data_IF_591876770944
#
_entry.id   IF_591876770944
#
_cell.length_a   1.000
_cell.length_b   1.000
_cell.length_c   1.000
_cell.angle_alpha   90.00
_cell.angle_beta   90.00
_cell.angle_gamma   90.00
#
_symmetry.space_group_name_H-M   'P 1'
#
loop_
_entity.id
_entity.type
_entity.pdbx_description
1 polymer ?
#
# COMPACT_ATOMS: atom_id res chain seq x y z
N UNK A 1 -10.54 -4.44 -24.19
CA UNK A 1 -10.62 -3.10 -23.74
C UNK A 1 -10.37 -3.63 -21.89
N UNK A 2 -9.43 -3.21 -21.46
CA UNK A 2 -8.67 -3.30 -20.20
C UNK A 2 -9.41 -2.49 -19.38
N UNK A 3 -10.49 -3.02 -18.30
CA UNK A 3 -11.47 -2.10 -17.35
C UNK A 3 -10.05 -1.13 -16.82
N UNK A 4 -9.95 0.15 -16.56
CA UNK A 4 -9.49 1.12 -15.61
C UNK A 4 -9.71 0.69 -14.44
N UNK A 5 -8.52 0.82 -13.45
CA UNK A 5 -8.26 0.46 -11.72
C UNK A 5 -8.30 1.44 -11.33
N UNK A 6 -9.02 2.24 -10.11
CA UNK A 6 -8.34 3.07 -9.91
C UNK A 6 -7.93 2.50 -8.46
N UNK A 7 -6.98 2.95 -7.59
CA UNK A 7 -6.18 2.39 -6.56
C UNK A 7 -5.10 3.33 -5.72
N UNK A 8 -4.71 2.95 -4.73
CA UNK A 8 -3.23 3.58 -4.17
C UNK A 8 -2.31 2.48 -5.08
N UNK A 9 -1.16 3.53 -4.90
CA UNK A 9 0.20 2.56 -4.46
C UNK A 9 0.86 3.19 -3.50
N UNK A 10 1.19 2.53 -2.77
CA UNK A 10 1.55 2.68 -1.08
C UNK A 10 2.90 1.84 -1.08
N UNK A 11 4.24 2.84 -1.21
CA UNK A 11 5.14 2.43 -1.26
C UNK A 11 6.14 2.65 0.40
N UNK A 12 7.23 1.54 0.66
CA UNK A 12 7.43 2.11 2.31
C UNK A 12 8.78 0.66 2.26
N UNK A 13 9.81 0.94 3.06
CA UNK A 13 10.49 -0.01 3.59
C UNK A 13 10.41 -0.32 4.31
N UNK A 14 10.40 -1.61 5.07
CA UNK A 14 10.53 -2.62 6.23
C UNK A 14 11.39 -3.96 6.35
N UNK A 15 12.38 -4.24 7.04
CA UNK A 15 13.00 -5.24 7.24
C UNK A 15 12.58 -6.29 8.32
N UNK A 16 11.37 -6.30 8.14
CA UNK A 16 10.18 -7.01 9.07
C UNK A 16 9.20 -7.60 8.19
N UNK A 17 9.07 -9.33 7.51
CA UNK A 17 8.41 -9.39 7.08
C UNK A 17 6.49 -9.09 7.61
N UNK A 18 6.33 -9.43 9.45
CA UNK A 18 5.63 -9.40 10.19
C UNK A 18 5.17 -8.01 10.21
N UNK A 19 6.10 -7.17 10.40
CA UNK A 19 5.49 -5.67 10.07
C UNK A 19 4.67 -5.69 8.65
N UNK A 20 5.30 -5.97 7.57
CA UNK A 20 4.60 -5.99 6.48
C UNK A 20 3.06 -6.52 6.34
N UNK A 21 3.02 -7.83 6.97
CA UNK A 21 1.94 -8.56 7.08
C UNK A 21 1.13 -7.79 7.77
N UNK A 22 1.57 -7.08 8.92
CA UNK A 22 0.34 -6.00 9.84
C UNK A 22 -0.05 -5.24 9.24
N UNK A 23 0.82 -4.63 8.27
CA UNK A 23 0.17 -3.13 7.43
C UNK A 23 -0.84 -3.73 6.56
N UNK A 24 -0.79 -4.88 5.69
CA UNK A 24 -1.38 -5.10 4.51
C UNK A 24 -2.61 -5.84 4.95
N UNK A 25 -3.07 -6.29 6.38
CA UNK A 25 -4.10 -7.01 6.68
C UNK A 25 -4.82 -5.49 7.44
N UNK A 26 -4.13 -4.69 7.79
CA UNK A 26 -4.63 -3.55 8.87
C UNK A 26 -5.07 -2.49 7.68
N UNK A 27 -4.43 -2.55 6.05
CA UNK A 27 -5.01 -1.69 5.03
C UNK A 27 -6.47 -2.70 4.86
N UNK A 28 -6.57 -3.54 4.06
CA UNK A 28 -7.67 -4.28 4.33
C UNK A 28 -8.89 -4.24 5.10
N UNK A 29 -8.27 -4.43 6.12
CA UNK A 29 -9.64 -4.15 7.66
C UNK A 29 -9.78 -2.87 7.39
N UNK A 30 -8.94 -1.71 7.76
CA UNK A 30 -9.65 -0.20 7.87
C UNK A 30 -10.06 0.29 6.73
N UNK A 31 -9.85 -0.25 5.32
CA UNK A 31 -10.40 0.14 4.22
C UNK A 31 -11.64 -0.64 3.35
N UNK A 32 -11.66 -1.99 3.85
CA UNK A 32 -12.81 -2.86 3.46
C UNK A 32 -12.82 -3.35 1.81
N UNK A 33 -10.89 -2.93 1.28
CA UNK A 33 -10.81 -3.16 -0.09
C UNK A 33 -9.53 -4.56 0.09
N UNK A 34 -9.39 -4.48 -1.57
CA UNK A 34 -8.43 -5.39 -2.28
C UNK A 34 -7.04 -4.40 -1.77
N UNK A 35 -6.46 -5.53 -1.49
CA UNK A 35 -5.13 -5.21 -1.31
C UNK A 35 -4.10 -6.31 -2.00
N UNK A 36 -3.45 -5.59 -2.83
CA UNK A 36 -2.71 -6.52 -3.50
C UNK A 36 -1.30 -6.01 -3.49
N UNK A 37 0.24 -7.44 -3.27
CA UNK A 37 1.48 -7.00 -3.09
C UNK A 37 1.92 -7.54 -4.16
N UNK A 38 2.92 -6.31 -4.08
CA UNK A 38 3.70 -6.57 -5.39
C UNK A 38 4.97 -6.41 -4.65
N UNK A 39 5.88 -7.77 -4.49
CA UNK A 39 7.34 -8.09 -4.00
C UNK A 39 8.27 -8.01 -5.08
N UNK A 40 9.61 -7.83 -4.94
CA UNK A 40 10.53 -8.31 -6.10
C UNK A 40 10.74 -9.73 -5.65
N UNK A 41 10.96 -10.98 -6.16
CA UNK A 41 11.61 -11.98 -6.08
C UNK A 41 13.08 -12.30 -5.68
N UNK A 42 13.87 -11.02 -6.18
CA UNK A 42 15.27 -10.77 -5.97
C UNK A 42 15.70 -10.00 -5.30
N UNK A 43 15.15 -8.81 -4.68
CA UNK A 43 15.19 -7.76 -3.23
C UNK A 43 13.91 -7.85 -2.73
N UNK A 44 14.05 -8.53 -1.43
CA UNK A 44 12.59 -8.53 -0.47
C UNK A 44 12.46 -7.12 0.04
N UNK A 45 13.30 -6.08 -0.05
CA UNK A 45 12.45 -4.43 0.11
C UNK A 45 12.24 -4.13 -0.96
N UNK A 46 12.31 -4.29 -1.89
CA UNK A 46 11.65 -3.61 -2.88
C UNK A 46 10.07 -4.12 -3.12
N UNK A 47 9.47 -4.13 -2.03
CA UNK A 47 8.09 -4.06 -2.20
C UNK A 47 7.18 -3.00 -2.08
N UNK A 48 5.94 -3.43 -2.74
CA UNK A 48 4.98 -2.16 -2.60
C UNK A 48 3.44 -2.79 -2.62
N UNK A 49 2.65 -2.05 -2.14
CA UNK A 49 1.21 -2.59 -1.92
C UNK A 49 0.19 -1.24 -2.49
N UNK A 50 -1.12 -2.54 -4.01
CA UNK A 50 -1.63 -1.37 -4.06
C UNK A 50 -3.14 -1.92 -3.34
N UNK A 51 -3.83 -0.39 -2.79
CA UNK A 51 -4.77 -0.57 -1.60
C UNK A 51 -5.94 0.05 -3.34
N UNK A 52 -7.04 -0.82 -3.39
CA UNK A 52 -7.98 -0.75 -4.82
C UNK A 52 -9.28 -0.20 -3.82
N UNK A 53 -9.07 1.35 -3.67
CA UNK A 53 -10.09 2.13 -3.92
C UNK A 53 -10.60 3.25 -5.01
N UNK A 54 -12.04 3.43 -5.01
CA UNK A 54 -12.51 4.30 -6.33
C UNK A 54 -12.40 5.64 -6.27
N UNK A 55 -12.09 6.11 -5.08
CA UNK A 55 -12.37 7.26 -4.77
C UNK A 55 -10.93 8.23 -4.09
N UNK A 56 -10.33 9.28 -4.85
CA UNK A 56 -9.03 9.87 -4.43
C UNK A 56 -9.31 10.47 -2.75
N UNK A 57 -8.46 10.96 -1.93
CA UNK A 57 -8.53 11.96 -1.03
C UNK A 57 -8.00 11.34 0.48
N UNK A 58 -7.78 9.86 0.22
CA UNK A 58 -7.34 9.04 1.45
C UNK A 58 -5.91 8.79 1.70
N UNK A 59 -5.01 9.71 1.29
CA UNK A 59 -3.76 9.64 1.11
C UNK A 59 -2.94 9.55 2.08
N UNK A 60 -3.71 10.63 3.06
CA UNK A 60 -2.97 10.81 4.87
C UNK A 60 -3.54 9.70 5.45
N UNK A 61 -4.37 8.91 5.67
CA UNK A 61 -5.44 8.31 6.14
C UNK A 61 -4.37 6.72 6.00
N UNK A 62 -4.40 6.23 4.94
CA UNK A 62 -3.33 5.13 4.87
C UNK A 62 -2.33 5.63 4.40
N UNK A 63 -1.28 6.79 4.58
CA UNK A 63 0.00 6.77 4.72
C UNK A 63 0.64 6.79 6.66
N UNK A 64 -1.12 7.46 7.17
CA UNK A 64 -1.42 7.12 8.98
C UNK A 64 -1.10 5.62 9.19
N UNK A 65 -1.96 4.68 8.46
CA UNK A 65 -1.54 3.63 8.57
C UNK A 65 -0.55 2.83 8.80
N UNK A 66 0.69 3.13 7.40
CA UNK A 66 1.64 2.97 7.12
C UNK A 66 2.62 2.97 8.31
N UNK A 67 2.56 4.36 8.85
CA UNK A 67 3.40 5.15 10.04
C UNK A 67 2.90 4.72 11.50
N UNK A 68 2.01 4.30 11.70
CA UNK A 68 1.54 4.04 12.89
C UNK A 68 2.21 2.90 13.09
N UNK A 69 2.96 1.71 12.26
CA UNK A 69 4.62 0.81 12.75
C UNK A 69 5.57 1.10 13.22
N UNK A 70 5.70 3.05 13.58
CA UNK A 70 6.81 3.66 13.93
C UNK A 70 8.27 3.07 13.66
N UNK A 71 9.68 3.17 13.96
CA UNK A 71 10.59 3.02 13.14
C UNK A 71 10.72 1.61 12.64
N UNK A 72 10.01 0.74 12.61
CA UNK A 72 9.80 -0.23 11.49
C UNK A 72 9.76 -0.04 10.30
N UNK A 73 9.54 1.03 10.14
CA UNK A 73 9.04 1.34 8.66
C UNK A 73 9.57 2.63 8.31
N UNK A 74 9.88 2.77 6.99
CA UNK A 74 10.61 4.01 6.63
C UNK A 74 10.04 4.53 4.80
N UNK A 75 10.27 5.58 4.80
CA UNK A 75 10.49 5.90 3.35
C UNK A 75 9.13 5.88 2.53
N UNK A 76 7.67 6.24 3.19
CA UNK A 76 6.69 6.00 3.41
C UNK A 76 6.51 6.89 2.31
N UNK A 77 5.72 6.38 0.67
CA UNK A 77 4.89 7.61 -0.06
C UNK A 77 3.51 6.84 -0.71
N UNK A 78 2.22 7.53 -0.81
CA UNK A 78 1.23 7.07 -1.11
C UNK A 78 0.91 8.16 -2.06
N UNK A 79 0.75 7.20 -3.35
CA UNK A 79 0.19 7.93 -5.22
C UNK A 79 -1.43 7.41 -5.15
N UNK A 80 -2.61 8.28 -5.41
CA UNK A 80 -3.51 8.00 -6.28
C UNK A 80 -3.25 7.49 -7.48
N UNK A 81 -4.03 6.96 -8.02
CA UNK A 81 -3.48 6.41 -9.58
C UNK A 81 -4.87 5.89 -10.26
N UNK A 82 -4.63 6.52 -11.17
CA UNK A 82 -6.21 6.21 -12.06
C UNK A 82 -5.51 5.08 -13.58
N UNK A 83 -5.74 4.18 -13.38
CA UNK A 83 -5.32 3.13 -14.71
C UNK A 83 -5.80 3.32 -16.30
N UNK A 84 -7.34 4.21 -15.92
CA UNK A 84 -8.54 3.97 -17.02
C UNK A 84 -7.66 4.81 -18.30
N UNK A 85 -6.64 5.70 -18.10
CA UNK A 85 -5.86 6.74 -19.08
C UNK A 85 -4.95 6.25 -19.79
#
# INVERSE_FOLDING_TARGET
MTAGIKLYRVYYSTYSDDVHRSIVEELKKKFGAEVRDHGSRVVREFRFVEVLLGEPGREAEIEQVVKSRGDSVFGVKVEWVDTTR
#
